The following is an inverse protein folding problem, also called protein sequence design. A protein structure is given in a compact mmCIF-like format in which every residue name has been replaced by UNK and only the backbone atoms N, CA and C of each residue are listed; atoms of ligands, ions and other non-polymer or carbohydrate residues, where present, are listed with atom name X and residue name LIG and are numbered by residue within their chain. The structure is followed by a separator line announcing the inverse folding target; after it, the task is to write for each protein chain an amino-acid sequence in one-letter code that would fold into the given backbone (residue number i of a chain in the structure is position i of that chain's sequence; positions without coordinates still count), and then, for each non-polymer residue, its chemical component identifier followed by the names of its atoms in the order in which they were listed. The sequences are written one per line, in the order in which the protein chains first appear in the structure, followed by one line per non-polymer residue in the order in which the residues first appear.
data_IF_273372539134
#
_entry.id   IF_273372539134
#
_cell.length_a   1.000
_cell.length_b   1.000
_cell.length_c   1.000
_cell.angle_alpha   90.00
_cell.angle_beta   90.00
_cell.angle_gamma   90.00
#
_symmetry.space_group_name_H-M   'P 1'
#
loop_
_entity.id
_entity.type
_entity.pdbx_description
1 polymer ?
#
# COMPACT_ATOMS: atom_id res chain seq x y z
N UNK A 1 -11.54 6.64 -6.09
CA UNK A 1 -12.12 7.72 -5.25
C UNK A 1 -11.94 8.00 -4.10
N UNK A 2 -12.30 6.45 -3.38
CA UNK A 2 -12.25 6.76 -1.68
C UNK A 2 -11.16 6.95 -1.49
N UNK A 3 -9.89 6.23 -1.54
CA UNK A 3 -9.04 6.43 -1.66
C UNK A 3 -7.94 7.92 -1.73
N UNK A 4 -8.28 8.18 -2.39
CA UNK A 4 -7.80 9.94 -2.88
C UNK A 4 -9.02 10.97 -1.77
N UNK A 5 -10.05 10.25 -1.52
CA UNK A 5 -10.65 11.65 -0.23
C UNK A 5 -10.15 11.14 0.98
N UNK A 6 -9.43 9.87 1.80
CA UNK A 6 -9.04 9.99 2.48
C UNK A 6 -7.49 10.23 2.81
N UNK A 7 -6.76 9.97 1.57
CA UNK A 7 -5.42 10.46 1.20
C UNK A 7 -5.65 12.22 1.56
N UNK A 8 -6.88 13.13 1.06
CA UNK A 8 -6.64 14.04 1.49
C UNK A 8 -7.04 14.89 2.57
N UNK A 9 -8.21 14.15 3.61
CA UNK A 9 -8.87 14.27 4.71
C UNK A 9 -7.37 13.79 5.82
N UNK A 10 -6.42 13.13 5.28
CA UNK A 10 -4.96 12.76 6.12
C UNK A 10 -4.04 14.19 5.90
N UNK A 11 -4.39 14.78 4.76
CA UNK A 11 -3.28 15.61 4.90
C UNK A 11 -2.04 15.10 3.50
N UNK A 12 -2.16 13.80 3.26
CA UNK A 12 -1.22 13.14 2.26
C UNK A 12 -1.15 13.36 0.96
N UNK A 13 -1.77 13.97 0.55
CA UNK A 13 -1.76 15.28 -0.92
C UNK A 13 -1.39 16.23 -0.48
N UNK A 14 -0.62 16.77 -1.33
CA UNK A 14 -0.70 18.62 -1.80
C UNK A 14 -1.98 18.90 -2.00
N UNK A 15 -2.07 20.67 -1.67
CA UNK A 15 -2.82 21.39 -2.10
C UNK A 15 -3.67 21.08 -4.33
N UNK A 16 -2.26 20.65 -4.91
CA UNK A 16 -3.32 20.36 -6.07
C UNK A 16 -3.43 18.67 -6.09
N UNK A 17 -3.63 18.08 -5.08
CA UNK A 17 -3.94 16.88 -5.00
C UNK A 17 -2.67 15.69 -5.68
N UNK A 18 -1.57 15.83 -5.89
CA UNK A 18 -0.47 15.37 -5.69
C UNK A 18 0.10 14.29 -4.55
N UNK A 19 0.55 13.70 -4.76
CA UNK A 19 1.20 12.76 -3.69
C UNK A 19 2.52 13.44 -2.91
N UNK A 20 2.04 13.92 -1.50
CA UNK A 20 2.80 14.04 -0.46
C UNK A 20 3.94 12.45 0.14
N UNK A 21 4.81 12.92 -0.85
CA UNK A 21 5.70 11.70 -0.65
C UNK A 21 6.37 11.48 0.79
N UNK A 22 6.48 12.83 1.49
CA UNK A 22 6.91 13.22 2.77
C UNK A 22 5.90 12.91 3.82
N UNK A 23 4.87 13.19 3.59
CA UNK A 23 3.49 12.95 4.51
C UNK A 23 3.20 11.57 4.60
N UNK A 24 3.26 11.09 3.64
CA UNK A 24 3.02 9.17 3.33
C UNK A 24 3.71 8.73 4.58
N UNK A 25 5.11 8.90 3.79
CA UNK A 25 6.03 8.33 4.39
C UNK A 25 5.98 8.54 6.26
N UNK A 26 5.72 9.27 6.62
CA UNK A 26 5.20 9.74 7.97
C UNK A 26 4.10 9.30 8.53
N UNK A 27 3.26 9.44 8.09
CA UNK A 27 1.81 9.24 8.41
C UNK A 27 1.83 7.64 8.53
N UNK A 28 2.69 6.59 7.80
CA UNK A 28 2.30 4.72 7.29
C UNK A 28 3.14 4.36 8.50
N UNK A 29 4.76 5.30 8.82
CA UNK A 29 6.05 5.09 9.70
C UNK A 29 5.27 4.79 11.55
N UNK A 30 4.57 6.32 11.48
CA UNK A 30 4.27 6.86 12.92
C UNK A 30 3.01 5.71 13.59
N UNK A 31 2.34 4.90 12.35
CA UNK A 31 0.98 3.91 12.68
C UNK A 31 1.61 3.12 12.62
N UNK A 32 3.10 2.51 12.60
CA UNK A 32 3.61 1.44 12.16
C UNK A 32 3.94 0.39 14.06
N UNK A 33 4.02 -0.71 13.95
CA UNK A 33 4.54 -1.28 14.98
C UNK A 33 6.23 -1.24 14.45
N UNK A 34 7.15 -1.38 15.68
CA UNK A 34 8.64 -1.78 15.57
C UNK A 34 9.44 -2.68 14.80
N UNK A 35 8.51 -3.95 14.80
CA UNK A 35 8.46 -5.10 13.95
C UNK A 35 8.16 -4.93 12.49
N UNK A 36 7.63 -4.53 12.13
CA UNK A 36 6.94 -4.17 10.96
C UNK A 36 8.01 -2.56 10.01
N UNK A 37 8.13 -1.44 10.73
CA UNK A 37 8.06 -0.15 10.64
C UNK A 37 9.76 -0.50 9.32
N UNK A 38 11.21 -1.42 9.56
CA UNK A 38 11.89 -1.80 8.56
C UNK A 38 11.59 -2.41 7.30
N UNK A 39 10.48 -3.43 7.47
CA UNK A 39 9.78 -3.42 6.14
C UNK A 39 9.02 -2.33 5.21
N UNK A 40 8.06 -1.64 6.26
CA UNK A 40 7.36 -0.86 5.60
C UNK A 40 7.96 0.49 5.25
N UNK A 41 9.35 0.62 5.28
CA UNK A 41 10.22 1.51 4.94
C UNK A 41 10.64 1.36 3.30
N UNK A 42 10.83 0.14 3.17
CA UNK A 42 11.41 -0.40 2.11
C UNK A 42 10.45 -0.72 1.59
N UNK A 43 8.91 -1.19 2.05
CA UNK A 43 7.62 -1.18 0.90
C UNK A 43 7.35 0.20 0.34
N UNK A 44 7.43 1.53 1.49
CA UNK A 44 6.54 2.84 1.12
C UNK A 44 7.92 3.03 -0.22
N UNK A 45 9.24 3.32 0.14
CA UNK A 45 9.96 4.07 -1.25
C UNK A 45 10.12 2.77 -2.57
N UNK A 46 9.40 1.72 -2.41
CA UNK A 46 9.25 0.87 -3.69
C UNK A 46 7.70 1.67 -4.17
N UNK A 47 7.33 1.63 -3.35
CA UNK A 47 5.31 1.55 -4.26
C UNK A 47 5.64 3.52 -4.44
N UNK A 48 6.08 4.18 -3.79
CA UNK A 48 6.25 5.34 -4.00
C UNK A 48 6.91 5.95 -5.44
N UNK A 49 8.04 5.21 -5.87
CA UNK A 49 8.29 5.39 -7.63
C UNK A 49 7.63 4.60 -8.02
N UNK A 50 6.50 4.19 -8.31
CA UNK A 50 5.77 3.45 -9.42
C UNK A 50 4.30 3.68 -9.45
N UNK A 51 3.95 4.14 -8.17
CA UNK A 51 1.91 4.34 -7.98
C UNK A 51 1.71 5.13 -8.97
N UNK A 52 2.41 6.33 -9.28
CA UNK A 52 1.60 6.96 -10.75
C UNK A 52 1.65 6.20 -12.10
N UNK A 53 2.54 5.73 -12.39
CA UNK A 53 2.51 4.53 -13.49
C UNK A 53 1.54 3.75 -13.81
N UNK A 54 0.88 3.37 -12.51
CA UNK A 54 -0.53 2.72 -13.20
C UNK A 54 -1.95 3.66 -13.04
N UNK A 55 -1.92 5.19 -12.91
CA UNK A 55 -3.22 5.47 -12.69
C UNK A 55 -3.39 6.22 -13.88
N UNK A 56 -4.55 5.51 -14.21
CA UNK A 56 -5.89 6.10 -15.24
C UNK A 56 -5.90 7.21 -15.40
N UNK A 57 -5.24 8.17 -16.75
CA UNK A 57 -5.14 9.69 -16.93
C UNK A 57 -6.78 9.77 -16.89
N UNK A 58 -7.82 8.71 -17.33
CA UNK A 58 -9.06 9.30 -17.66
C UNK A 58 -9.92 9.43 -16.52
N UNK A 59 -9.28 8.63 -15.73
CA UNK A 59 -10.41 8.31 -14.13
C UNK A 59 -10.75 9.94 -13.27
N UNK A 60 -11.55 9.65 -12.76
CA UNK A 60 -12.20 10.83 -12.47
C UNK A 60 -11.00 11.17 -11.30
N UNK A 61 -10.44 10.20 -10.32
CA UNK A 61 -9.27 10.66 -9.35
C UNK A 61 -8.34 10.25 -9.76
N UNK A 62 -6.72 11.16 -9.58
CA UNK A 62 -6.24 10.57 -10.67
C UNK A 62 -4.90 11.48 -9.20
N UNK A 63 -5.13 11.23 -8.30
CA UNK A 63 -3.51 11.45 -7.04
C UNK A 63 -2.89 10.26 -7.08
N UNK A 64 -3.39 8.94 -7.53
CA UNK A 64 -2.47 8.00 -7.58
C UNK A 64 -2.39 7.06 -6.19
N UNK A 65 -3.70 7.90 -5.12
CA UNK A 65 -3.62 7.01 -3.80
C UNK A 65 -4.14 5.30 -3.79
N UNK A 66 -4.85 5.47 -4.94
CA UNK A 66 -5.16 3.92 -4.89
C UNK A 66 -4.59 2.84 -5.44
N UNK A 67 -3.69 3.52 -6.35
CA UNK A 67 -2.50 2.93 -7.14
C UNK A 67 -1.32 2.70 -5.99
N UNK A 68 -1.22 3.54 -4.88
CA UNK A 68 -0.08 3.59 -3.65
C UNK A 68 -0.58 2.15 -3.08
N UNK A 69 -2.16 2.21 -2.68
CA UNK A 69 -2.53 1.40 -1.22
C UNK A 69 -2.78 0.21 -1.96
N UNK A 70 -3.10 0.07 -3.07
CA UNK A 70 -2.44 -1.65 -3.44
C UNK A 70 -1.30 -1.94 -3.53
N UNK A 71 -0.50 -0.84 -3.96
CA UNK A 71 1.17 -1.38 -3.93
C UNK A 71 1.38 -1.86 -2.78
N UNK A 72 1.49 -0.73 -1.53
CA UNK A 72 1.74 -1.01 -0.27
C UNK A 72 1.29 -2.27 0.33
N UNK A 73 -0.57 -2.61 0.07
CA UNK A 73 -1.05 -4.18 0.40
C UNK A 73 -0.36 -5.49 0.02
N UNK A 74 0.50 -5.50 -1.82
CA UNK A 74 0.87 -6.43 -1.81
C UNK A 74 1.85 -6.54 -1.35
N UNK A 75 2.57 -5.57 -1.46
CA UNK A 75 4.53 -5.40 -1.07
C UNK A 75 4.44 -5.81 0.28
N UNK A 76 3.81 -5.11 1.29
CA UNK A 76 3.27 -5.58 2.90
C UNK A 76 3.49 -7.23 3.23
N UNK A 77 1.99 -8.09 2.01
CA UNK A 77 1.69 -8.81 2.28
C UNK A 77 2.87 -10.07 1.77
N UNK A 78 3.85 -9.61 0.94
CA UNK A 78 4.51 -9.98 0.16
C UNK A 78 6.19 -10.45 1.13
N UNK A 79 6.15 -9.27 1.85
CA UNK A 79 7.09 -9.35 2.83
C UNK A 79 6.85 -9.17 4.45
N UNK A 80 5.61 -9.77 4.67
CA UNK A 80 5.44 -10.24 5.53
C UNK A 80 6.33 -10.39 6.60
N UNK A 81 6.37 -10.27 7.85
CA UNK A 81 7.94 -11.44 8.83
C UNK A 81 6.97 -12.44 8.97
N UNK A 82 7.56 -13.45 9.48
CA UNK A 82 7.72 -15.36 9.50
C UNK A 82 6.94 -15.12 10.89
N UNK A 83 7.56 -14.18 11.94
CA UNK A 83 6.67 -13.89 13.20
C UNK A 83 5.64 -13.77 13.20
N UNK A 84 4.76 -12.95 12.19
CA UNK A 84 3.74 -12.42 11.97
C UNK A 84 3.14 -13.34 11.28
N UNK A 85 3.46 -13.93 10.19
CA UNK A 85 2.49 -14.93 8.76
C UNK A 85 2.21 -15.75 9.91
N UNK A 86 0.34 -15.92 9.80
CA UNK A 86 -0.38 -17.31 9.72
C UNK A 86 0.33 -18.55 9.00
N UNK A 87 1.18 -19.03 8.90
CA UNK A 87 1.12 -20.23 8.16
C UNK A 87 -0.17 -21.12 8.12
N UNK A 88 -0.90 -21.74 6.79
CA UNK A 88 -1.67 -22.20 6.67
C UNK A 88 -1.70 -22.92 4.82
N UNK A 89 -2.53 -23.86 4.65
CA UNK A 89 -2.40 -23.82 3.16
C UNK A 89 -3.07 -22.87 2.36
N UNK A 90 -4.05 -21.78 3.04
CA UNK A 90 -4.89 -21.05 2.53
C UNK A 90 -4.05 -20.05 2.42
N UNK A 91 -3.31 -19.19 2.87
CA UNK A 91 -2.40 -18.61 3.38
C UNK A 91 -0.88 -18.38 2.81
N UNK A 92 -0.73 -19.95 2.49
CA UNK A 92 0.39 -20.26 1.72
C UNK A 92 0.09 -19.89 -0.34
N UNK A 93 -1.13 -20.55 -0.32
CA UNK A 93 -1.54 -20.35 -1.73
C UNK A 93 -1.96 -18.45 -2.26
N UNK A 94 -1.95 -17.85 -0.92
CA UNK A 94 -2.31 -16.63 -1.27
C UNK A 94 -1.01 -15.53 -1.92
N UNK A 95 -0.32 -16.50 -0.92
CA UNK A 95 1.10 -15.53 -1.17
C UNK A 95 1.65 -16.24 -2.06
N UNK A 96 1.58 -17.58 -2.85
CA UNK A 96 2.09 -17.76 -4.32
C UNK A 96 1.10 -17.09 -5.49
N UNK A 97 -0.18 -16.58 -5.21
CA UNK A 97 -0.52 -15.99 -6.30
C UNK A 97 -0.24 -14.23 -6.11
N UNK A 98 -0.23 -13.74 -4.80
CA UNK A 98 0.29 -12.49 -4.88
C UNK A 98 1.91 -12.41 -5.46
N UNK A 99 2.68 -12.87 -5.38
CA UNK A 99 3.90 -13.27 -6.10
C UNK A 99 3.47 -13.42 -7.78
N UNK A 100 3.04 -14.36 -8.35
CA UNK A 100 2.69 -13.98 -9.76
C UNK A 100 1.64 -13.12 -10.10
N UNK A 101 0.16 -12.47 -9.21
CA UNK A 101 -0.19 -11.70 -10.01
C UNK A 101 0.00 -10.74 -9.57
N UNK A 102 0.67 -8.99 -9.91
CA UNK A 102 1.38 -8.06 -9.82
C UNK A 102 0.07 -7.08 -9.49
N UNK A 103 -1.11 -7.46 -9.88
CA UNK A 103 -2.87 -6.99 -10.04
C UNK A 103 -3.37 -7.25 -9.08
N UNK A 104 -3.43 -8.63 -8.59
CA UNK A 104 -4.44 -9.12 -7.55
C UNK A 104 -4.92 -8.43 -6.04
N UNK A 105 -5.73 -8.20 -6.00
CA UNK A 105 -6.29 -7.29 -4.83
C UNK A 105 -6.18 -8.01 -3.70
N UNK A 106 -5.05 -7.07 -2.54
CA UNK A 106 -4.61 -7.85 -1.40
C UNK A 106 -5.17 -7.20 -0.28
N UNK A 107 -6.26 -7.47 0.28
CA UNK A 107 -6.93 -6.31 1.63
C UNK A 107 -5.61 -7.28 2.87
N UNK A 108 -5.00 -6.02 3.51
CA UNK A 108 -4.40 -5.86 4.71
C UNK A 108 -5.57 -5.25 5.84
N UNK A 109 -6.18 -5.80 6.34
CA UNK A 109 -7.43 -5.41 7.33
C UNK A 109 -7.71 -6.55 8.19
N UNK A 110 -8.57 -6.17 9.30
CA UNK A 110 -9.79 -7.06 10.24
C UNK A 110 -10.67 -7.75 9.13
N UNK A 111 -10.30 -9.05 9.16
CA UNK A 111 -12.14 -9.33 8.73
C UNK A 111 -13.62 -9.11 8.77
N UNK A 112 -14.00 -8.41 8.08
CA UNK A 112 -15.02 -8.02 8.19
C UNK A 112 -16.35 -8.85 9.34
#
# INVERSE_FOLDING_TARGET
CLDECIFKDLNLLTEDRRMDAEAVSKYFVSSSSSDISPVLDQVLDKCLRVFDRQVDPRAPCHSGAQQLRKCLYREMFLACPRSRFNSSPDCDRMMAKAATCPNAFVLLGPRP
#
